data_IF_711567279275
#
_entry.id   IF_711567279275
#
_cell.length_a   1.000
_cell.length_b   1.000
_cell.length_c   1.000
_cell.angle_alpha   90.00
_cell.angle_beta   90.00
_cell.angle_gamma   90.00
#
_symmetry.space_group_name_H-M   'P 1'
#
loop_
_entity.id
_entity.type
_entity.pdbx_description
1 polymer ?
#
# COMPACT_ATOMS: atom_id res chain seq x y z
N UNK A 1 -18.71 65.53 -15.91
CA UNK A 1 -17.58 65.10 -15.50
C UNK A 1 -17.61 64.20 -13.79
N UNK A 2 -17.88 62.97 -14.18
CA UNK A 2 -18.44 61.75 -13.15
C UNK A 2 -16.35 61.43 -12.42
N UNK A 3 -16.90 61.08 -11.07
CA UNK A 3 -16.07 61.00 -10.03
C UNK A 3 -15.86 59.18 -10.23
N UNK A 4 -14.28 58.52 -10.50
CA UNK A 4 -13.71 57.48 -10.58
C UNK A 4 -13.86 56.89 -9.52
N UNK A 5 -14.63 55.21 -9.69
CA UNK A 5 -14.75 54.78 -8.51
C UNK A 5 -13.51 53.38 -8.92
N UNK A 6 -12.79 53.24 -7.59
CA UNK A 6 -12.01 51.80 -7.45
C UNK A 6 -12.51 50.65 -7.88
N UNK A 7 -12.12 50.03 -8.54
CA UNK A 7 -12.83 48.90 -8.42
C UNK A 7 -11.64 47.76 -7.76
N UNK A 8 -11.43 46.94 -6.62
CA UNK A 8 -10.74 46.03 -5.94
C UNK A 8 -10.72 44.78 -6.83
N UNK A 9 -9.43 44.34 -6.98
CA UNK A 9 -9.36 43.22 -6.91
C UNK A 9 -9.96 42.11 -6.12
N UNK A 10 -10.84 41.13 -6.98
CA UNK A 10 -11.46 39.94 -6.45
C UNK A 10 -10.28 38.79 -7.17
N UNK A 11 -9.72 38.47 -5.88
CA UNK A 11 -8.34 37.16 -5.58
C UNK A 11 -9.49 36.05 -5.57
N UNK A 12 -9.31 34.89 -6.85
CA UNK A 12 -9.56 33.88 -7.30
C UNK A 12 -9.17 32.98 -6.28
N UNK A 13 -10.07 32.20 -4.69
CA UNK A 13 -9.72 31.58 -4.26
C UNK A 13 -8.67 29.86 -5.34
N UNK A 14 -7.76 30.06 -5.06
CA UNK A 14 -7.26 28.35 -5.28
C UNK A 14 -6.88 27.36 -4.10
N UNK A 15 -8.24 26.67 -4.72
CA UNK A 15 -8.28 25.36 -3.69
C UNK A 15 -6.87 24.25 -3.46
N UNK A 16 -6.54 24.64 -2.61
CA UNK A 16 -5.06 23.82 -1.97
C UNK A 16 -5.49 22.73 -1.75
N UNK A 17 -4.96 21.76 -3.18
CA UNK A 17 -4.87 20.39 -3.06
C UNK A 17 -3.99 20.15 -2.45
N UNK A 18 -3.62 19.08 -0.54
CA UNK A 18 -2.70 18.80 -0.05
C UNK A 18 -2.19 17.40 -0.49
N UNK A 19 -1.62 17.47 -1.80
CA UNK A 19 -1.11 16.08 -1.78
C UNK A 19 0.23 15.54 -0.53
N UNK A 20 -0.26 14.31 -0.18
CA UNK A 20 0.77 13.42 0.85
C UNK A 20 1.78 13.23 -0.11
N UNK A 21 3.23 13.16 -0.04
CA UNK A 21 4.37 12.81 -0.52
C UNK A 21 3.93 11.55 -0.14
N UNK A 22 3.91 10.35 -1.81
CA UNK A 22 4.01 9.05 -1.52
C UNK A 22 5.58 8.44 -0.83
N UNK A 23 5.71 7.37 -0.56
CA UNK A 23 6.62 6.62 -0.19
C UNK A 23 6.64 6.16 -1.47
N UNK A 24 7.59 6.94 -2.43
CA UNK A 24 8.40 5.58 -3.63
C UNK A 24 9.61 6.46 -3.93
N UNK A 25 10.80 5.31 -3.15
CA UNK A 25 12.23 5.55 -3.69
C UNK A 25 11.84 5.28 -4.85
N UNK A 26 11.79 5.48 -6.39
CA UNK A 26 11.79 5.06 -7.71
C UNK A 26 13.53 4.37 -7.60
N UNK A 27 13.03 3.38 -8.38
CA UNK A 27 14.36 3.10 -9.27
C UNK A 27 14.58 4.26 -10.26
N UNK A 28 15.64 4.24 -10.55
CA UNK A 28 16.44 5.26 -11.52
C UNK A 28 15.36 4.58 -13.21
N UNK A 29 14.89 5.15 -13.11
CA UNK A 29 13.90 4.69 -14.46
C UNK A 29 13.24 3.52 -14.86
N UNK A 30 11.90 3.51 -15.68
CA UNK A 30 11.05 3.11 -16.13
C UNK A 30 11.22 1.43 -16.29
N UNK A 31 10.91 0.58 -15.49
CA UNK A 31 10.77 -1.19 -14.97
C UNK A 31 10.62 -1.17 -16.25
N UNK A 32 10.69 -2.58 -17.19
CA UNK A 32 10.53 -3.10 -18.21
C UNK A 32 11.34 -5.01 -18.52
N UNK A 33 10.30 -5.35 -19.21
CA UNK A 33 10.20 -7.10 -18.85
C UNK A 33 11.56 -7.37 -19.83
N UNK A 34 12.17 -8.10 -19.16
CA UNK A 34 13.35 -8.72 -19.99
C UNK A 34 14.56 -7.31 -19.84
N UNK A 35 14.54 -7.06 -19.31
CA UNK A 35 16.15 -6.54 -18.61
C UNK A 35 16.72 -7.53 -17.60
N UNK A 36 18.45 -7.62 -17.42
CA UNK A 36 18.98 -8.55 -16.86
C UNK A 36 19.04 -8.20 -15.22
N UNK A 37 18.36 -7.15 -14.99
CA UNK A 37 17.97 -7.07 -13.29
C UNK A 37 16.19 -7.32 -13.29
N UNK A 38 16.72 -7.96 -11.82
CA UNK A 38 15.43 -8.63 -11.51
C UNK A 38 14.51 -7.01 -11.06
N UNK A 39 13.02 -7.34 -11.10
CA UNK A 39 12.71 -6.44 -10.82
C UNK A 39 12.30 -6.05 -9.44
N UNK A 40 12.83 -5.14 -8.77
CA UNK A 40 12.60 -4.59 -7.38
C UNK A 40 11.32 -4.01 -7.36
N UNK A 41 10.01 -4.84 -6.18
CA UNK A 41 9.29 -4.79 -5.85
C UNK A 41 9.35 -3.71 -4.62
N UNK A 42 8.36 -2.63 -4.03
CA UNK A 42 8.70 -1.70 -3.45
C UNK A 42 7.81 -2.39 -2.34
N UNK A 43 8.35 -1.97 -0.87
CA UNK A 43 7.34 -2.53 0.00
C UNK A 43 6.36 -1.49 0.29
N UNK A 44 5.19 -1.59 0.27
CA UNK A 44 3.82 -0.96 1.02
C UNK A 44 2.82 -1.26 1.98
N UNK A 45 2.53 -0.69 2.69
CA UNK A 45 1.61 -1.17 4.05
C UNK A 45 0.48 -1.79 3.45
N UNK A 46 -0.05 -2.54 3.77
CA UNK A 46 -1.55 -3.66 3.94
C UNK A 46 -1.72 -3.67 5.36
N UNK A 47 -2.93 -3.38 4.82
CA UNK A 47 -4.06 -3.29 6.46
C UNK A 47 -4.98 -4.94 6.47
N UNK A 48 -4.93 -5.46 7.56
CA UNK A 48 -6.23 -6.60 7.21
C UNK A 48 -6.04 -7.50 8.36
N UNK A 49 -6.72 -8.43 8.41
CA UNK A 49 -6.88 -9.45 9.56
C UNK A 49 -6.02 -10.54 9.01
N UNK A 50 -5.11 -10.77 10.10
CA UNK A 50 -4.03 -11.90 10.56
C UNK A 50 -4.85 -12.98 10.65
N UNK A 51 -4.64 -14.14 10.67
CA UNK A 51 -4.94 -15.41 10.97
C UNK A 51 -3.82 -16.53 11.05
N UNK A 52 -2.96 -16.65 12.54
CA UNK A 52 -2.03 -17.70 12.78
C UNK A 52 -2.47 -18.63 12.67
N UNK A 53 -1.76 -19.85 11.74
CA UNK A 53 -1.87 -21.25 11.73
C UNK A 53 -1.15 -21.85 11.54
N UNK A 54 -1.14 -23.19 12.31
CA UNK A 54 0.10 -23.92 12.44
C UNK A 54 1.29 -24.50 11.68
N UNK A 55 0.99 -24.15 9.81
CA UNK A 55 1.24 -24.90 8.63
C UNK A 55 1.17 -23.75 8.06
N UNK A 56 0.24 -22.49 7.76
CA UNK A 56 0.39 -21.49 7.09
C UNK A 56 -0.75 -20.08 7.92
N UNK A 57 0.02 -18.79 7.73
CA UNK A 57 -0.82 -17.86 8.14
C UNK A 57 -1.38 -17.40 6.70
N UNK A 58 -2.71 -16.50 6.91
CA UNK A 58 -3.41 -16.04 6.33
C UNK A 58 -3.77 -14.24 6.05
N UNK A 59 -3.50 -13.65 5.58
CA UNK A 59 -3.78 -11.73 5.86
C UNK A 59 -5.27 -11.54 4.46
N UNK A 60 -6.00 -11.06 5.10
CA UNK A 60 -7.55 -10.43 4.31
C UNK A 60 -7.15 -9.46 4.64
N UNK A 61 -7.06 -8.80 3.00
CA UNK A 61 -7.04 -7.12 2.94
C UNK A 61 -8.64 -6.76 3.82
N UNK A 62 -8.59 -5.63 4.06
CA UNK A 62 -9.89 -4.84 4.93
C UNK A 62 -10.45 -4.44 3.87
N UNK A 63 -11.85 -5.41 4.34
CA UNK A 63 -13.02 -4.97 3.01
C UNK A 63 -13.09 -5.56 1.94
N UNK A 64 -12.15 -6.35 1.97
CA UNK A 64 -12.09 -7.73 1.42
C UNK A 64 -12.86 -9.30 1.49
N UNK A 65 -13.20 -9.81 0.91
CA UNK A 65 -13.39 -11.47 1.13
C UNK A 65 -11.72 -12.24 0.33
N UNK A 66 -10.88 -11.80 -0.41
CA UNK A 66 -9.67 -12.38 -0.97
C UNK A 66 -8.78 -12.79 0.54
N UNK A 67 -8.23 -14.03 -0.06
CA UNK A 67 -7.20 -14.23 1.07
C UNK A 67 -5.60 -14.31 0.71
N UNK A 68 -4.76 -13.77 1.13
CA UNK A 68 -3.52 -14.17 0.65
C UNK A 68 -2.53 -15.06 1.56
N UNK A 69 -2.17 -15.51 1.54
CA UNK A 69 -0.71 -16.48 2.12
C UNK A 69 0.07 -15.62 2.56
N UNK A 70 0.01 -15.47 3.94
CA UNK A 70 1.02 -14.49 4.36
C UNK A 70 2.14 -15.17 4.85
N UNK A 71 3.41 -14.79 4.46
CA UNK A 71 4.66 -15.46 4.35
C UNK A 71 5.30 -14.74 5.63
N UNK A 72 5.69 -15.28 6.99
CA UNK A 72 6.40 -14.50 8.16
C UNK A 72 7.97 -14.80 7.94
N UNK A 73 8.76 -14.29 8.69
CA UNK A 73 9.99 -15.34 9.36
C UNK A 73 9.73 -15.53 10.59
N UNK A 74 10.83 -16.60 10.62
CA UNK A 74 10.54 -17.25 12.41
C UNK A 74 10.24 -16.62 13.23
N UNK A 75 11.28 -15.30 13.28
CA UNK A 75 10.83 -13.85 14.90
C UNK A 75 9.61 -13.26 14.33
N UNK A 76 8.64 -13.07 12.91
CA UNK A 76 7.60 -11.95 13.16
C UNK A 76 6.70 -13.14 13.67
N UNK A 77 6.74 -14.35 13.15
CA UNK A 77 5.94 -15.81 13.39
C UNK A 77 5.72 -16.12 15.04
N UNK A 78 6.52 -15.87 15.41
CA UNK A 78 6.89 -15.77 17.01
C UNK A 78 5.66 -14.72 17.78
N UNK A 79 6.24 -13.67 17.19
CA UNK A 79 6.12 -12.29 17.88
C UNK A 79 4.23 -12.20 17.73
N UNK A 80 3.56 -12.73 16.45
CA UNK A 80 1.93 -12.55 16.39
C UNK A 80 1.14 -14.15 16.63
N UNK A 81 2.24 -15.29 17.28
CA UNK A 81 1.89 -16.13 17.75
C UNK A 81 1.56 -15.43 19.36
N UNK A 82 2.24 -15.13 19.98
CA UNK A 82 2.12 -14.34 21.55
C UNK A 82 0.79 -12.76 21.08
N UNK A 83 0.36 -12.58 20.64
CA UNK A 83 -0.55 -11.63 20.03
C UNK A 83 -2.09 -12.42 20.07
N UNK A 84 -1.70 -13.52 19.53
CA UNK A 84 -3.41 -14.45 20.01
C UNK A 84 -3.56 -15.33 21.00
N UNK A 85 -4.40 -15.31 21.36
CA UNK A 85 -5.20 -16.47 22.52
C UNK A 85 -5.93 -17.50 22.24
N UNK A 86 -6.00 -17.97 21.05
CA UNK A 86 -6.40 -19.01 20.82
C UNK A 86 -6.07 -19.40 19.25
N UNK A 87 -5.83 -20.40 18.93
CA UNK A 87 -5.58 -21.59 17.39
C UNK A 87 -6.78 -20.44 16.63
N UNK A 88 -6.23 -20.36 15.14
CA UNK A 88 -7.16 -19.52 13.87
C UNK A 88 -7.70 -18.07 14.56
N UNK A 89 -7.68 -17.32 15.84
CA UNK A 89 -7.69 -15.93 16.12
C UNK A 89 -7.51 -15.05 15.12
N UNK A 90 -8.33 -14.42 14.28
CA UNK A 90 -8.07 -13.31 13.71
C UNK A 90 -7.88 -12.31 14.47
N UNK A 91 -6.79 -11.84 14.28
CA UNK A 91 -6.36 -10.38 14.58
C UNK A 91 -6.17 -9.00 13.69
N UNK A 92 -6.41 -7.87 14.31
CA UNK A 92 -6.13 -7.00 13.39
C UNK A 92 -4.57 -6.58 12.92
N UNK A 93 -3.96 -6.57 11.65
CA UNK A 93 -2.59 -6.13 11.48
C UNK A 93 -2.48 -5.59 10.18
N UNK A 94 -1.31 -4.30 10.32
CA UNK A 94 -0.83 -3.64 9.53
C UNK A 94 0.99 -4.19 8.65
N UNK A 95 1.10 -4.79 7.87
CA UNK A 95 2.03 -5.48 7.37
C UNK A 95 2.61 -4.68 5.98
N UNK A 96 4.27 -4.32 6.25
CA UNK A 96 4.63 -3.67 5.21
C UNK A 96 5.66 -4.57 4.33
N UNK A 97 5.25 -4.94 2.83
CA UNK A 97 5.77 -5.89 2.30
C UNK A 97 5.32 -5.88 0.68
N UNK A 98 5.14 -6.92 0.34
CA UNK A 98 4.72 -7.22 -0.78
C UNK A 98 3.96 -8.13 -1.45
N UNK A 99 3.64 -8.20 -2.64
CA UNK A 99 2.95 -9.58 -3.06
C UNK A 99 4.01 -10.07 -4.24
N UNK A 100 3.35 -11.55 -4.23
CA UNK A 100 4.34 -12.72 -5.24
C UNK A 100 3.08 -13.91 -5.41
N UNK A 101 3.36 -14.36 -6.31
CA UNK A 101 2.74 -15.61 -7.22
C UNK A 101 2.48 -16.49 -5.80
N UNK A 102 1.43 -17.17 -6.15
CA UNK A 102 1.05 -18.61 -5.29
C UNK A 102 1.91 -19.04 -5.78
N UNK A 103 2.15 -20.28 -4.60
CA UNK A 103 2.81 -21.55 -5.73
C UNK A 103 1.90 -22.37 -6.34
N UNK A 104 2.53 -22.66 -7.62
CA UNK A 104 1.87 -23.31 -8.55
C UNK A 104 1.07 -24.71 -8.14
N UNK A 105 1.38 -25.65 -7.10
CA UNK A 105 0.83 -27.17 -6.14
C UNK A 105 1.22 -26.61 -5.02
N UNK A 106 0.50 -27.85 -4.42
CA UNK A 106 0.16 -27.63 -2.84
C UNK A 106 -0.83 -27.14 -1.98
N UNK A 107 -1.19 -27.13 -0.94
CA UNK A 107 -2.10 -26.36 -0.14
C UNK A 107 -2.20 -24.91 0.09
N UNK A 108 -0.88 -24.26 -0.55
CA UNK A 108 -1.14 -23.00 -0.65
C UNK A 108 -1.59 -22.82 -2.06
N UNK A 109 -1.57 -23.11 -2.82
CA UNK A 109 -2.03 -22.50 -4.67
C UNK A 109 -3.13 -21.94 -4.52
N UNK A 110 -4.36 -22.34 -3.09
CA UNK A 110 -5.52 -21.83 -3.67
C UNK A 110 -5.52 -20.27 -3.30
N UNK A 111 -4.45 -19.54 -2.79
CA UNK A 111 -4.15 -18.08 -2.62
C UNK A 111 -4.60 -17.56 -3.81
N UNK A 112 -4.72 -16.20 -3.76
CA UNK A 112 -4.58 -15.16 -4.59
C UNK A 112 -3.32 -14.57 -4.91
N UNK A 113 -2.75 -14.34 -4.28
CA UNK A 113 -1.48 -13.82 -3.84
C UNK A 113 -0.73 -14.48 -2.58
N UNK A 114 0.74 -14.32 -2.44
CA UNK A 114 1.52 -14.62 -1.01
C UNK A 114 2.36 -13.03 -1.11
N UNK A 115 1.62 -12.29 0.41
CA UNK A 115 2.14 -11.70 0.93
C UNK A 115 3.73 -11.78 1.61
N UNK A 116 4.58 -11.20 1.37
CA UNK A 116 5.56 -11.79 1.89
C UNK A 116 6.04 -10.27 2.82
N UNK A 117 5.78 -10.24 3.98
CA UNK A 117 5.94 -9.79 5.03
C UNK A 117 7.28 -8.96 5.55
N UNK A 118 7.85 -7.76 4.93
CA UNK A 118 9.10 -7.22 5.46
C UNK A 118 9.03 -7.02 7.28
N UNK A 119 8.00 -6.13 7.02
CA UNK A 119 8.19 -5.71 8.85
C UNK A 119 6.34 -5.85 9.17
N UNK A 120 5.88 -5.87 10.68
CA UNK A 120 5.06 -5.49 11.19
C UNK A 120 5.06 -3.76 11.62
N UNK A 121 4.01 -2.97 11.14
CA UNK A 121 4.21 -1.77 11.94
C UNK A 121 3.10 -1.58 12.61
N UNK A 122 2.09 -2.33 13.09
CA UNK A 122 1.20 -2.41 14.48
C UNK A 122 0.06 -3.60 14.18
N UNK A 123 -0.83 -4.33 15.31
CA UNK A 123 -1.43 -5.25 15.65
C UNK A 123 -2.20 -4.61 16.79
N UNK A 124 -3.50 -5.46 16.57
CA UNK A 124 -4.14 -5.22 18.21
C UNK A 124 -5.69 -6.58 17.51
N UNK A 125 -5.99 -7.16 18.78
CA UNK A 125 -6.56 -8.01 19.04
C UNK A 125 -7.65 -8.40 18.62
N UNK A 126 -8.59 -7.09 18.20
CA UNK A 126 -9.93 -6.91 17.68
C UNK A 126 -9.84 -6.70 16.00
N UNK A 127 -9.67 -8.02 15.18
CA UNK A 127 -9.61 -7.41 13.81
C UNK A 127 -10.39 -6.75 13.21
N UNK A 128 -12.23 -7.07 13.86
CA UNK A 128 -13.23 -6.29 13.44
C UNK A 128 -12.95 -4.41 13.56
N UNK A 129 -12.97 -4.50 14.77
CA UNK A 129 -12.99 -3.01 15.29
C UNK A 129 -11.53 -2.33 14.13
N UNK A 130 -10.21 -2.99 14.54
CA UNK A 130 -9.37 -2.68 13.62
C UNK A 130 -9.36 -2.44 11.96
N UNK A 131 -10.06 -2.97 11.43
CA UNK A 131 -10.58 -2.67 10.28
C UNK A 131 -11.43 -1.53 9.52
N UNK A 132 -12.75 -1.36 10.82
CA UNK A 132 -13.50 -0.30 10.37
C UNK A 132 -12.74 0.91 11.44
N UNK A 133 -12.02 1.30 12.26
CA UNK A 133 -11.25 2.32 11.96
C UNK A 133 -10.86 3.04 10.67
N UNK A 134 -11.28 4.00 10.75
CA UNK A 134 -10.43 5.28 9.90
C UNK A 134 -8.68 5.01 9.62
N UNK A 135 -8.26 5.76 8.04
CA UNK A 135 -7.00 5.58 8.22
C UNK A 135 -6.41 6.50 9.13
N UNK A 136 -4.91 5.96 9.93
CA UNK A 136 -4.43 6.37 10.96
C UNK A 136 -3.23 7.06 10.49
N UNK A 137 -2.68 8.37 11.11
CA UNK A 137 -1.72 8.95 10.46
C UNK A 137 -0.07 8.09 11.95
N UNK A 138 0.62 8.79 11.38
CA UNK A 138 2.40 8.22 11.70
C UNK A 138 1.99 8.92 13.41
N UNK A 139 1.88 8.13 14.31
CA UNK A 139 1.36 8.37 15.36
C UNK A 139 3.15 7.68 16.35
N UNK A 140 3.05 8.29 17.66
CA UNK A 140 4.45 7.67 18.53
C UNK A 140 3.71 8.23 19.85
N UNK A 141 4.24 7.21 20.60
CA UNK A 141 3.94 7.80 22.25
C UNK A 141 4.69 6.82 23.61
N UNK A 142 4.57 7.24 24.29
CA UNK A 142 5.26 6.69 25.96
C UNK A 142 4.54 6.79 26.48
N UNK A 143 4.64 6.24 27.64
CA UNK A 143 3.78 6.33 28.90
C UNK A 143 4.56 6.97 30.23
N UNK A 144 6.12 6.98 30.45
CA UNK A 144 6.68 7.63 31.57
C UNK A 144 7.75 8.52 31.38
N UNK A 145 7.53 9.78 31.24
CA UNK A 145 6.12 10.47 31.60
C UNK A 145 5.57 10.31 30.28
N UNK A 146 3.71 10.27 30.26
CA UNK A 146 2.95 10.22 29.05
C UNK A 146 3.56 11.54 27.83
N UNK A 147 3.60 10.97 26.78
CA UNK A 147 3.85 11.76 25.58
C UNK A 147 3.48 11.07 24.53
N UNK A 148 2.56 12.08 23.58
CA UNK A 148 2.13 11.68 21.86
C UNK A 148 2.44 12.87 21.27
N UNK A 149 3.04 11.97 20.34
CA UNK A 149 3.26 12.96 19.10
C UNK A 149 2.08 12.12 17.57
N UNK A 150 1.35 12.83 16.79
CA UNK A 150 0.39 12.91 15.90
C UNK A 150 0.97 13.49 14.66
N UNK A 151 0.63 13.03 13.49
CA UNK A 151 1.63 13.40 12.29
C UNK A 151 -0.18 13.72 11.89
N UNK A 152 -0.80 15.01 12.11
CA UNK A 152 -2.18 15.22 10.89
C UNK A 152 -1.86 16.07 9.93
N UNK A 153 -0.25 15.91 9.38
CA UNK A 153 -0.50 16.74 8.11
C UNK A 153 1.49 16.08 7.77
N UNK A 154 1.56 16.29 6.52
CA UNK A 154 3.15 16.14 6.13
C UNK A 154 3.95 16.68 6.80
N UNK A 155 3.74 18.20 7.28
CA UNK A 155 4.38 19.84 7.51
C UNK A 155 3.96 19.15 9.27
N UNK A 156 3.25 18.77 9.85
CA UNK A 156 2.96 19.76 11.18
C UNK A 156 2.72 17.85 11.73
N UNK A 157 3.50 18.29 13.42
CA UNK A 157 3.34 17.28 13.91
C UNK A 157 2.42 18.12 15.26
N UNK A 158 1.55 17.15 15.95
CA UNK A 158 0.56 17.64 16.99
C UNK A 158 0.99 17.08 18.23
N UNK A 159 1.81 17.58 19.33
CA UNK A 159 2.84 17.08 20.59
C UNK A 159 1.65 17.05 21.59
N UNK A 160 1.66 16.20 22.59
CA UNK A 160 0.93 16.46 23.85
C UNK A 160 1.96 16.02 24.83
N UNK A 161 2.05 16.68 26.25
CA UNK A 161 2.74 16.03 26.86
C UNK A 161 2.11 16.31 28.58
N UNK A 162 1.94 14.82 29.06
CA UNK A 162 1.08 14.98 30.06
C UNK A 162 -0.60 14.96 30.29
N UNK A 163 -0.83 15.83 30.57
CA UNK A 163 -1.84 16.22 30.60
C UNK A 163 -2.60 17.57 29.81
N UNK A 164 -0.98 17.78 29.16
CA UNK A 164 -1.72 19.20 28.62
C UNK A 164 -2.21 19.35 27.54
N UNK A 165 -2.72 20.46 26.64
CA UNK A 165 -3.30 20.72 25.62
C UNK A 165 -1.99 20.28 24.19
N UNK A 166 -2.17 19.58 23.44
CA UNK A 166 -1.61 18.96 22.12
C UNK A 166 -1.25 20.42 21.73
N UNK A 167 0.28 20.63 21.28
CA UNK A 167 0.81 22.02 20.85
C UNK A 167 1.41 21.59 19.46
N UNK A 168 1.22 22.41 18.19
CA UNK A 168 1.41 21.99 16.81
C UNK A 168 2.75 23.07 16.49
N UNK A 169 3.32 21.70 15.84
CA UNK A 169 5.15 21.71 15.86
C UNK A 169 5.62 21.42 14.14
N UNK A 170 5.49 22.71 13.75
CA UNK A 170 6.05 22.44 11.97
C UNK A 170 7.01 21.62 11.67
N UNK A 171 7.28 20.88 10.80
CA UNK A 171 8.04 20.13 10.30
C UNK A 171 8.94 20.81 9.41
N UNK A 172 10.34 21.01 9.55
CA UNK A 172 11.01 21.83 8.88
C UNK A 172 12.32 20.60 8.08
N UNK A 173 11.94 19.27 8.52
CA UNK A 173 13.41 18.04 7.50
C UNK A 173 12.45 16.96 8.21
N UNK A 174 12.44 16.06 6.95
CA UNK A 174 12.06 14.78 6.85
C UNK A 174 13.13 13.82 6.15
N UNK A 175 13.85 13.11 6.81
CA UNK A 175 14.39 12.07 6.43
C UNK A 175 14.36 10.77 6.78
N UNK A 176 13.88 9.97 5.51
CA UNK A 176 13.26 8.56 5.77
C UNK A 176 14.47 8.21 4.93
N UNK A 177 15.19 6.87 5.55
CA UNK A 177 15.89 5.76 5.03
C UNK A 177 15.17 4.35 5.23
N UNK A 178 15.59 3.54 4.79
CA UNK A 178 15.31 1.83 5.29
C UNK A 178 15.00 1.72 7.11
N UNK A 179 15.80 2.33 7.39
CA UNK A 179 16.25 2.00 8.87
C UNK A 179 15.54 3.20 9.80
N UNK A 180 15.30 4.41 9.32
CA UNK A 180 15.19 5.44 10.56
C UNK A 180 13.81 6.38 9.43
N UNK A 181 13.08 6.62 10.42
CA UNK A 181 12.57 8.15 9.99
C UNK A 181 12.31 8.72 11.19
N UNK A 182 13.15 10.14 10.27
CA UNK A 182 13.39 11.31 11.00
C UNK A 182 12.70 12.26 11.17
N UNK A 183 11.64 12.81 11.56
CA UNK A 183 11.01 14.00 11.77
C UNK A 183 12.09 15.24 12.65
N UNK A 184 12.10 16.12 11.69
CA UNK A 184 12.92 17.60 12.71
C UNK A 184 11.79 18.54 13.07
N UNK A 185 11.92 19.42 13.99
CA UNK A 185 11.16 20.41 14.25
C UNK A 185 11.65 21.57 14.70
N UNK A 186 11.33 22.64 15.19
CA UNK A 186 12.40 23.95 15.83
C UNK A 186 12.20 23.53 17.33
N UNK A 187 11.45 22.51 17.95
CA UNK A 187 11.54 22.45 19.16
C UNK A 187 11.80 21.31 19.68
N UNK A 188 12.53 20.01 18.36
CA UNK A 188 13.13 18.67 18.85
C UNK A 188 12.78 17.99 17.71
N UNK A 189 13.17 16.31 17.66
CA UNK A 189 13.77 15.52 16.41
C UNK A 189 12.85 14.43 16.99
N UNK A 190 11.85 13.72 16.14
CA UNK A 190 11.16 12.44 16.71
C UNK A 190 12.13 11.29 15.57
N UNK A 191 12.66 10.16 15.97
CA UNK A 191 13.38 9.08 15.17
C UNK A 191 12.75 8.12 15.37
N UNK A 192 12.16 7.82 14.71
CA UNK A 192 11.24 5.85 14.44
C UNK A 192 12.34 5.13 13.97
N UNK A 193 12.79 4.03 14.49
CA UNK A 193 13.39 2.62 13.99
C UNK A 193 12.73 1.38 13.97
N UNK A 194 12.98 0.53 13.30
CA UNK A 194 12.30 -0.50 13.01
C UNK A 194 12.76 -1.64 13.97
N UNK A 195 11.46 -1.80 14.61
CA UNK A 195 11.83 -2.85 16.22
C UNK A 195 10.35 -2.71 16.46
N UNK A 196 9.65 -3.89 17.23
CA UNK A 196 8.74 -4.69 18.13
C UNK A 196 8.60 -3.93 19.37
N UNK A 197 8.09 -3.33 19.40
CA UNK A 197 7.33 -2.41 20.94
C UNK A 197 6.14 -2.79 21.36
N UNK A 198 6.11 -2.79 22.68
CA UNK A 198 5.03 -2.69 23.43
C UNK A 198 4.64 -1.59 24.43
N UNK A 199 3.39 -0.96 24.19
CA UNK A 199 3.09 -0.05 25.62
C UNK A 199 1.92 -0.91 26.89
N UNK A 200 1.33 -1.96 26.11
CA UNK A 200 0.29 -2.89 26.57
C UNK A 200 0.31 -4.05 26.57
N UNK A 201 -0.39 -5.06 26.68
CA UNK A 201 -0.42 -6.16 26.17
C UNK A 201 -2.07 -6.43 25.03
N UNK A 202 -1.91 -4.78 24.44
CA UNK A 202 -3.32 -5.25 23.83
C UNK A 202 -2.92 -4.65 22.46
N UNK A 203 -1.54 -4.26 22.52
CA UNK A 203 -1.29 -3.44 20.76
C UNK A 203 0.08 -4.21 20.68
N UNK A 204 0.66 -4.37 19.71
CA UNK A 204 2.24 -4.59 18.97
C UNK A 204 2.44 -3.21 17.93
N UNK A 205 3.47 -2.66 18.33
CA UNK A 205 4.55 -1.73 17.50
C UNK A 205 5.17 -1.95 16.59
N UNK A 206 5.16 -1.38 15.63
CA UNK A 206 6.43 -1.98 14.93
C UNK A 206 7.66 -1.03 14.99
N UNK A 207 7.34 -0.64 15.60
CA UNK A 207 8.73 1.03 15.34
C UNK A 207 8.75 1.23 17.16
N UNK A 208 10.20 1.30 17.74
CA UNK A 208 10.26 2.22 18.37
C UNK A 208 10.51 3.65 18.19
N UNK A 209 10.17 4.43 19.29
CA UNK A 209 10.14 6.01 18.78
C UNK A 209 11.26 6.82 19.96
N UNK A 210 12.31 7.46 19.68
CA UNK A 210 12.82 8.52 20.47
C UNK A 210 12.61 10.24 20.02
N UNK A 211 11.99 10.58 21.19
CA UNK A 211 11.56 11.93 21.34
C UNK A 211 12.78 13.16 21.63
N UNK A 212 13.56 13.88 21.18
CA UNK A 212 14.78 14.63 21.42
C UNK A 212 13.91 16.00 21.59
N UNK A 213 13.68 16.47 22.91
CA UNK A 213 13.58 17.90 22.77
C UNK A 213 14.25 19.22 23.89
N UNK A 214 13.95 20.01 23.95
CA UNK A 214 14.29 20.43 24.92
C UNK A 214 13.85 20.38 26.21
N UNK A 215 12.92 20.00 26.41
CA UNK A 215 12.68 19.61 27.57
C UNK A 215 13.36 18.19 28.32
N UNK A 216 13.61 17.46 27.54
CA UNK A 216 14.20 16.11 27.63
C UNK A 216 14.27 15.00 26.67
N UNK A 217 14.32 14.12 26.93
CA UNK A 217 14.46 12.46 25.44
C UNK A 217 13.63 11.98 26.13
N UNK A 218 12.96 11.66 25.66
CA UNK A 218 11.98 10.28 25.84
C UNK A 218 11.44 9.15 24.80
N UNK A 219 11.25 8.02 25.03
CA UNK A 219 11.55 6.49 24.59
C UNK A 219 9.61 6.68 24.41
N UNK A 220 10.00 5.45 23.43
CA UNK A 220 8.05 4.80 23.15
C UNK A 220 8.17 4.13 21.80
N UNK A 221 6.84 3.79 21.68
CA UNK A 221 6.54 2.97 21.04
C UNK A 221 5.31 3.92 19.13
N UNK A 222 6.00 3.70 18.36
CA UNK A 222 5.31 3.92 17.05
C UNK A 222 4.75 3.16 16.09
N UNK A 223 4.13 3.44 15.57
CA UNK A 223 3.42 3.06 13.92
C UNK A 223 3.45 4.26 12.79
N UNK A 224 3.70 3.62 11.98
CA UNK A 224 3.84 4.72 10.63
C UNK A 224 2.04 4.72 10.09
N UNK A 225 1.50 5.85 9.21
CA UNK A 225 0.51 5.78 8.93
C UNK A 225 0.31 4.86 8.04
N UNK A 226 -1.43 4.22 7.72
CA UNK A 226 -1.82 2.87 7.67
C UNK A 226 -2.41 2.81 5.94
N UNK A 227 -1.81 4.68 5.78
CA UNK A 227 -2.89 4.61 3.95
C UNK A 227 -1.81 3.97 3.02
N UNK A 228 -2.47 3.54 2.01
CA UNK A 228 -1.54 2.71 0.74
C UNK A 228 -1.82 3.78 -0.08
N UNK A 229 -0.50 4.25 -0.51
CA UNK A 229 -0.46 5.20 -1.70
C UNK A 229 -0.92 4.96 -3.03
N UNK A 230 -1.13 4.03 -3.16
CA UNK A 230 -0.99 3.12 -4.44
C UNK A 230 -2.98 3.39 -4.86
N UNK A 231 -3.65 3.46 -3.81
CA UNK A 231 -5.17 3.81 -4.05
C UNK A 231 -5.68 4.50 -5.34
N UNK A 232 -4.61 5.29 -6.03
CA UNK A 232 -4.83 6.52 -7.00
C UNK A 232 -4.78 5.17 -8.49
N UNK A 233 -4.41 4.20 -8.19
CA UNK A 233 -4.52 2.95 -9.50
C UNK A 233 -6.05 2.50 -9.30
N UNK A 234 -6.44 2.23 -8.46
CA UNK A 234 -7.21 1.64 -8.02
C UNK A 234 -8.63 2.27 -9.40
N UNK A 235 -9.08 1.55 -10.27
CA UNK A 235 -10.25 1.70 -11.52
C UNK A 235 -10.15 0.77 -12.08
N UNK A 236 -11.27 0.56 -13.17
CA UNK A 236 -11.58 -0.49 -14.39
C UNK A 236 -11.18 0.65 -15.45
N UNK A 237 -10.72 0.02 -16.21
CA UNK A 237 -9.68 0.22 -17.45
C UNK A 237 -9.95 -0.90 -18.63
N UNK A 238 -10.17 0.21 -19.75
CA UNK A 238 -11.25 -0.62 -20.89
C UNK A 238 -10.15 -0.06 -22.01
N UNK A 239 -10.27 -0.94 -23.36
CA UNK A 239 -10.07 -1.09 -24.41
C UNK A 239 -10.62 -1.68 -25.55
N UNK A 240 -11.17 -1.30 -26.47
CA UNK A 240 -11.10 -2.05 -27.86
C UNK A 240 -10.16 -1.94 -28.59
N UNK A 241 -10.01 -3.05 -29.29
CA UNK A 241 -9.20 -3.31 -30.59
C UNK A 241 -9.23 -2.85 -32.11
N UNK A 242 -8.37 -1.86 -32.19
CA UNK A 242 -8.32 -1.48 -33.38
C UNK A 242 -7.95 -1.96 -34.79
N UNK A 243 -7.69 -3.45 -34.77
CA UNK A 243 -7.63 -4.36 -35.44
C UNK A 243 -8.48 -5.42 -35.58
N UNK A 244 -9.47 -6.22 -34.22
CA UNK A 244 -10.29 -6.66 -34.17
C UNK A 244 -11.48 -5.65 -33.60
N UNK A 245 -12.31 -5.93 -35.10
CA UNK A 245 -13.78 -5.07 -34.59
C UNK A 245 -14.49 -5.63 -33.47
N UNK A 246 -14.01 -6.62 -32.87
CA UNK A 246 -15.36 -7.68 -32.22
C UNK A 246 -14.46 -8.37 -30.84
N UNK A 247 -13.17 -7.27 -30.71
CA UNK A 247 -12.38 -8.04 -29.07
C UNK A 247 -12.14 -6.55 -28.11
N UNK A 248 -12.54 -6.59 -26.84
CA UNK A 248 -12.03 -5.66 -26.15
C UNK A 248 -11.59 -6.35 -24.87
N UNK A 249 -10.79 -5.61 -23.94
CA UNK A 249 -10.00 -5.94 -22.91
C UNK A 249 -11.08 -4.93 -21.81
N UNK A 250 -11.09 -5.69 -20.53
CA UNK A 250 -11.03 -4.85 -19.38
C UNK A 250 -10.72 -5.18 -18.26
N UNK A 251 -9.49 -4.78 -17.70
CA UNK A 251 -8.63 -4.31 -16.12
C UNK A 251 -9.65 -3.44 -15.57
N UNK A 252 -9.69 -4.48 -14.22
CA UNK A 252 -10.23 -3.77 -12.91
C UNK A 252 -9.22 -4.46 -11.79
N UNK A 253 -8.36 -2.94 -11.56
CA UNK A 253 -7.56 -2.92 -10.26
C UNK A 253 -8.37 -2.33 -8.53
N UNK A 254 -8.47 -3.56 -7.86
CA UNK A 254 -9.58 -3.65 -6.93
C UNK A 254 -8.36 -2.88 -5.29
N UNK A 255 -8.99 -2.22 -4.32
CA UNK A 255 -8.62 -1.91 -3.51
C UNK A 255 -8.08 -3.08 -2.22
N UNK A 256 -8.10 -4.00 -2.71
CA UNK A 256 -7.40 -5.49 -2.22
C UNK A 256 -6.22 -6.22 -2.52
N UNK A 257 -6.18 -4.95 -3.72
CA UNK A 257 -4.62 -5.31 -4.26
C UNK A 257 -5.13 -6.64 -5.27
N UNK A 258 -6.45 -6.64 -5.58
CA UNK A 258 -6.65 -8.30 -6.48
C UNK A 258 -7.21 -7.80 -8.07
N UNK A 259 -6.80 -8.43 -8.92
CA UNK A 259 -6.71 -7.83 -10.35
C UNK A 259 -7.69 -8.87 -10.83
N UNK A 260 -8.43 -8.52 -12.02
CA UNK A 260 -9.11 -9.20 -12.91
C UNK A 260 -9.03 -8.73 -14.10
N UNK A 261 -8.85 -9.63 -15.41
CA UNK A 261 -9.10 -8.77 -16.37
C UNK A 261 -9.76 -9.61 -17.20
N UNK A 262 -10.62 -9.48 -18.03
CA UNK A 262 -11.71 -9.52 -18.94
C UNK A 262 -11.52 -9.67 -20.23
N UNK A 263 -11.56 -10.74 -21.04
CA UNK A 263 -11.08 -10.71 -22.36
C UNK A 263 -12.83 -10.68 -22.85
N UNK A 264 -13.37 -10.31 -23.89
CA UNK A 264 -14.52 -10.07 -24.84
C UNK A 264 -14.41 -10.11 -25.90
N UNK A 265 -14.83 -11.78 -26.62
CA UNK A 265 -15.10 -11.73 -28.28
C UNK A 265 -16.91 -11.73 -28.89
N UNK A 266 -17.11 -10.45 -29.40
CA UNK A 266 -18.15 -10.48 -29.86
C UNK A 266 -19.11 -12.12 -30.04
N UNK A 267 -18.54 -12.62 -30.50
CA UNK A 267 -18.95 -14.34 -31.14
C UNK A 267 -18.63 -14.98 -30.08
N UNK A 268 -18.34 -14.47 -28.95
CA UNK A 268 -18.32 -15.52 -27.50
C UNK A 268 -19.28 -15.26 -26.71
N UNK A 269 -20.22 -15.81 -26.23
CA UNK A 269 -20.90 -15.20 -24.84
C UNK A 269 -20.22 -14.92 -24.08
N UNK A 270 -19.47 -15.52 -23.37
CA UNK A 270 -18.70 -16.19 -22.19
C UNK A 270 -17.13 -15.31 -22.40
N UNK A 271 -16.91 -14.28 -21.88
CA UNK A 271 -15.84 -13.36 -21.83
C UNK A 271 -15.10 -14.58 -21.16
N UNK A 272 -13.35 -14.62 -21.45
CA UNK A 272 -12.50 -15.19 -21.23
C UNK A 272 -12.03 -14.27 -19.88
N UNK A 273 -11.94 -14.71 -18.46
CA UNK A 273 -11.24 -14.13 -17.26
C UNK A 273 -9.99 -14.60 -16.71
N UNK A 274 -9.06 -13.42 -16.43
CA UNK A 274 -8.00 -13.65 -15.64
C UNK A 274 -8.26 -13.03 -14.48
N UNK A 275 -7.56 -13.74 -13.36
CA UNK A 275 -7.78 -13.31 -12.09
C UNK A 275 -6.47 -13.43 -11.30
N UNK A 276 -5.89 -12.20 -10.66
CA UNK A 276 -4.76 -12.10 -9.45
C UNK A 276 -4.51 -11.11 -8.95
N UNK A 277 -3.36 -10.47 -8.76
CA UNK A 277 -3.11 -9.33 -8.23
C UNK A 277 -2.41 -7.91 -9.09
N UNK A 278 -2.24 -7.26 -8.36
CA UNK A 278 -2.15 -5.91 -8.85
C UNK A 278 -1.06 -4.99 -7.47
N UNK A 279 0.45 -4.23 -8.16
CA UNK A 279 0.86 -3.76 -6.69
C UNK A 279 1.95 -2.40 -7.84
N UNK A 280 1.93 -1.44 -6.98
CA UNK A 280 2.77 -0.39 -7.62
C UNK A 280 4.13 -0.73 -7.34
N UNK A 281 4.87 -0.11 -8.53
CA UNK A 281 6.15 -0.43 -8.82
C UNK A 281 6.92 0.83 -8.36
N UNK A 282 6.09 1.98 -8.64
CA UNK A 282 7.07 3.88 -8.42
C UNK A 282 5.54 4.09 -8.94
N UNK A 283 5.43 5.67 -9.38
CA UNK A 283 4.78 5.99 -8.97
C UNK A 283 4.13 6.18 -10.14
N UNK A 284 4.58 6.07 -10.71
CA UNK A 284 4.10 6.09 -12.67
C UNK A 284 4.14 4.55 -13.21
N UNK A 285 4.21 3.07 -12.78
CA UNK A 285 4.34 2.06 -13.19
C UNK A 285 3.71 0.98 -12.20
N UNK A 286 3.23 0.17 -12.13
CA UNK A 286 2.52 -1.40 -11.72
C UNK A 286 2.97 -2.31 -12.09
N UNK A 287 2.56 -3.59 -11.46
CA UNK A 287 2.42 -4.92 -12.15
C UNK A 287 1.53 -5.32 -11.52
N UNK A 288 1.26 -6.12 -12.83
CA UNK A 288 0.35 -6.87 -12.91
C UNK A 288 0.12 -8.36 -13.19
N UNK A 289 -0.11 -9.07 -12.22
CA UNK A 289 0.20 -10.43 -12.16
C UNK A 289 -0.97 -11.38 -12.08
N UNK A 290 -1.66 -12.16 -13.42
CA UNK A 290 -2.30 -13.06 -13.58
C UNK A 290 -2.22 -13.93 -13.03
N UNK A 291 -2.72 -15.12 -12.01
CA UNK A 291 -2.32 -16.51 -11.66
C UNK A 291 -3.68 -17.72 -12.10
N UNK A 292 -4.43 -16.85 -12.77
CA UNK A 292 -5.43 -18.15 -12.65
C UNK A 292 -5.61 -17.57 -14.15
N UNK A 293 -6.23 -18.52 -15.16
CA UNK A 293 -7.02 -18.33 -16.65
C UNK A 293 -7.99 -19.00 -16.94
N UNK A 294 -9.34 -18.95 -16.32
CA UNK A 294 -10.76 -19.76 -16.65
C UNK A 294 -10.03 -20.86 -15.55
N UNK A 295 -10.28 -20.66 -14.46
CA UNK A 295 -10.18 -20.84 -13.37
C UNK A 295 -8.44 -22.03 -13.46
N UNK A 296 -7.94 -22.37 -14.23
CA UNK A 296 -6.94 -22.61 -14.34
C UNK A 296 -5.38 -21.91 -14.13
N UNK A 297 -4.33 -22.79 -13.21
CA UNK A 297 -3.32 -21.54 -13.13
C UNK A 297 -2.70 -21.57 -14.26
N UNK A 298 -2.20 -20.07 -14.52
CA UNK A 298 -1.55 -19.59 -15.77
C UNK A 298 -0.99 -18.08 -15.37
N UNK A 299 0.28 -18.27 -15.55
CA UNK A 299 1.21 -17.04 -14.61
C UNK A 299 1.43 -16.16 -15.74
N UNK A 300 0.71 -15.03 -15.87
CA UNK A 300 0.72 -14.14 -16.35
C UNK A 300 1.22 -12.55 -15.49
N UNK A 301 2.77 -11.65 -16.70
CA UNK A 301 2.76 -10.50 -16.09
C UNK A 301 2.79 -9.35 -16.58
N UNK A 302 2.35 -8.28 -16.37
CA UNK A 302 2.46 -7.15 -17.34
C UNK A 302 2.83 -6.00 -16.40
N UNK A 303 3.52 -5.40 -17.38
CA UNK A 303 4.12 -4.20 -16.58
C UNK A 303 3.42 -2.85 -17.32
N UNK A 304 2.55 -1.94 -16.41
CA UNK A 304 1.85 -0.82 -17.13
C UNK A 304 2.06 0.48 -16.60
N UNK A 305 2.79 1.80 -17.56
CA UNK A 305 3.09 2.76 -17.01
C UNK A 305 1.69 3.65 -17.48
N UNK A 306 1.82 4.52 -16.58
CA UNK A 306 0.39 5.45 -16.30
C UNK A 306 0.77 6.61 -17.58
N UNK A 307 0.23 6.69 -18.08
CA UNK A 307 0.05 8.12 -18.86
C UNK A 307 -1.31 8.90 -18.84
N UNK A 308 -1.63 9.99 -18.12
CA UNK A 308 -2.99 10.90 -17.98
C UNK A 308 -3.49 9.49 -17.25
N UNK A 309 -4.96 9.44 -17.89
CA UNK A 309 -6.02 8.34 -17.79
C UNK A 309 -5.32 7.18 -18.64
N UNK A 310 -4.41 7.11 -18.76
CA UNK A 310 -4.43 5.37 -20.31
C UNK A 310 -3.26 4.80 -18.91
N UNK A 311 -2.82 3.72 -19.10
CA UNK A 311 -2.44 2.21 -19.02
C UNK A 311 -1.72 1.63 -19.90
N UNK A 312 -0.57 1.77 -20.22
CA UNK A 312 0.34 1.15 -21.28
C UNK A 312 0.76 0.37 -20.91
N UNK A 313 0.77 -1.33 -21.89
CA UNK A 313 1.94 -2.33 -21.10
C UNK A 313 2.44 -2.77 -22.98
N UNK A 314 3.87 -2.80 -23.62
CA UNK A 314 4.31 -2.94 -24.41
C UNK A 314 4.48 -4.15 -24.90
N UNK A 315 4.63 -5.32 -23.65
CA UNK A 315 5.33 -7.08 -23.24
C UNK A 315 4.47 -7.41 -22.70
N UNK A 316 4.07 -8.93 -22.68
CA UNK A 316 3.54 -9.79 -21.86
C UNK A 316 4.56 -10.83 -21.45
N UNK A 317 4.48 -11.20 -20.13
CA UNK A 317 5.45 -12.28 -19.54
C UNK A 317 4.42 -13.80 -19.21
N UNK A 318 4.25 -14.69 -20.04
CA UNK A 318 4.01 -15.89 -19.65
C UNK A 318 4.29 -16.98 -19.62
N UNK A 319 4.46 -17.55 -18.26
CA UNK A 319 5.36 -18.57 -17.46
C UNK A 319 7.09 -17.71 -17.61
N UNK A 320 7.90 -18.08 -18.16
CA UNK A 320 9.78 -17.99 -18.29
C UNK A 320 9.60 -16.66 -19.20
N UNK A 321 8.22 -17.33 -20.94
CA UNK A 321 8.68 -16.97 -21.85
C UNK A 321 8.12 -14.92 -21.99
N UNK A 322 8.43 -14.22 -22.78
CA UNK A 322 8.63 -12.77 -22.76
C UNK A 322 7.75 -12.89 -23.96
N UNK A 323 6.64 -11.89 -24.43
CA UNK A 323 5.91 -11.61 -25.87
C UNK A 323 6.11 -10.04 -26.34
N UNK A 324 6.43 -9.41 -26.91
CA UNK A 324 6.18 -8.45 -27.58
C UNK A 324 3.88 -8.12 -27.93
N UNK A 325 3.38 -7.61 -27.10
CA UNK A 325 2.36 -7.21 -27.16
C UNK A 325 1.84 -6.65 -28.57
N UNK A 326 1.03 -7.62 -29.44
CA UNK A 326 0.71 -7.15 -31.15
C UNK A 326 0.21 -5.45 -31.10
N UNK A 327 0.93 -4.95 -32.41
CA UNK A 327 0.57 -3.28 -32.44
C UNK A 327 1.08 -2.38 -31.48
N UNK A 328 2.19 -2.65 -30.53
CA UNK A 328 2.86 -1.61 -30.16
C UNK A 328 2.43 -1.74 -28.31
N UNK A 329 1.55 -2.60 -28.27
CA UNK A 329 1.30 -2.82 -26.77
C UNK A 329 -0.12 -3.06 -26.97
N UNK A 330 -0.36 -3.22 -25.43
CA UNK A 330 -1.92 -2.86 -25.00
C UNK A 330 -1.91 -1.52 -24.03
N UNK A 331 -3.09 -0.95 -24.70
CA UNK A 331 -3.40 0.59 -24.00
C UNK A 331 -4.49 0.51 -23.19
N UNK A 332 -5.04 1.00 -22.47
CA UNK A 332 -6.03 0.73 -21.41
C UNK A 332 -6.62 2.21 -21.08
N UNK A 333 -7.53 2.25 -21.47
CA UNK A 333 -8.44 3.83 -20.58
C UNK A 333 -8.84 3.57 -19.58
N UNK A 334 -8.85 4.54 -18.77
CA UNK A 334 -9.56 4.53 -17.36
C UNK A 334 -11.08 5.01 -17.64
N UNK A 335 -12.19 3.99 -17.08
CA UNK A 335 -13.51 4.53 -17.37
C UNK A 335 -13.67 5.40 -16.39
N UNK A 336 -14.56 6.50 -16.71
CA UNK A 336 -15.37 7.27 -16.29
C UNK A 336 -15.71 6.92 -14.75
N UNK A 337 -16.00 7.14 -13.62
CA UNK A 337 -16.53 7.07 -12.36
C UNK A 337 -18.09 7.16 -12.83
#
# INVERSE_FOLDING_TARGET
MKPLKILIFSLLMLLLQACTSPMVTAPPGHISLGQPTEIQIPRIMFRGQIVIGPRTSSFTPCNSNQQFLLTLSAQQYQTLSQQVASPYQSIYGEIIGFLTAPSQTGYNADFRARLIAHQINYVSQDAVRGCSQPLQSTEAQGQKPHWLVDMTSPDTLDVTFGKSSPQQWPVKQVNHTEEHRVYTAPQGTLTLSPSVCQLNHQALYGWMAAFNTQKGRYRGCARLGNQDPSTTWIATYHANSTRQDNFSVTLTLKADHTAQTLYHYQNDPIPIVETGFWQALNGDQIQVVMTQHQQQYLLSQRIFTRQGDQLHAPKEQVGQQIYDISGGGLTLYRSKP
#
